data_IF_883790152664
#
_entry.id   IF_883790152664
#
_cell.length_a   1.000
_cell.length_b   1.000
_cell.length_c   1.000
_cell.angle_alpha   90.00
_cell.angle_beta   90.00
_cell.angle_gamma   90.00
#
_symmetry.space_group_name_H-M   'P 1'
#
loop_
_entity.id
_entity.type
_entity.pdbx_description
1 polymer ?
#
# COMPACT_ATOMS: atom_id res chain seq x y z
N UNK A 1 5.39 -5.60 17.18
CA UNK A 1 6.31 -5.22 15.29
C UNK A 1 6.77 -3.78 15.31
N UNK A 2 7.61 -2.89 15.40
CA UNK A 2 8.35 -1.98 15.69
C UNK A 2 7.65 -1.12 14.94
N UNK A 3 7.39 -0.84 13.95
CA UNK A 3 7.07 0.14 12.49
C UNK A 3 5.48 0.11 13.18
N UNK A 4 4.85 -0.71 13.33
CA UNK A 4 3.61 -0.01 14.04
C UNK A 4 3.18 0.19 15.51
N UNK A 5 4.51 0.37 16.06
CA UNK A 5 4.65 1.14 17.74
C UNK A 5 3.38 2.18 17.35
N UNK A 6 3.03 2.59 18.44
CA UNK A 6 1.97 3.59 18.67
C UNK A 6 3.13 4.91 18.74
N UNK A 7 4.20 5.01 19.35
CA UNK A 7 4.78 6.26 19.45
C UNK A 7 5.44 6.44 17.73
N UNK A 8 5.61 5.72 17.33
CA UNK A 8 6.06 6.10 15.63
C UNK A 8 5.29 6.73 14.75
N UNK A 9 3.25 5.65 14.74
CA UNK A 9 2.49 6.20 14.23
C UNK A 9 2.12 7.60 14.75
N UNK A 10 2.41 8.17 15.84
CA UNK A 10 2.04 9.47 16.33
C UNK A 10 3.07 10.30 15.57
N UNK A 11 3.89 9.89 15.72
CA UNK A 11 5.46 11.10 14.49
C UNK A 11 5.03 11.06 13.38
N UNK A 12 4.26 9.83 12.42
CA UNK A 12 4.13 10.10 11.01
C UNK A 12 2.82 10.67 10.93
N UNK A 13 2.51 10.54 12.14
CA UNK A 13 0.72 11.33 11.96
C UNK A 13 1.07 12.68 12.28
N UNK A 14 1.55 13.29 13.16
CA UNK A 14 1.60 15.02 13.72
C UNK A 14 2.59 15.25 12.06
N UNK A 15 3.51 14.79 11.81
CA UNK A 15 4.80 15.15 10.76
C UNK A 15 3.74 15.54 9.51
N UNK A 16 2.72 14.68 8.75
CA UNK A 16 1.79 14.67 8.09
C UNK A 16 1.12 16.19 8.13
N UNK A 17 0.20 15.84 9.22
CA UNK A 17 -0.95 16.84 10.09
C UNK A 17 -0.48 18.19 9.82
N UNK A 18 0.81 18.65 10.40
CA UNK A 18 1.32 19.51 10.52
C UNK A 18 1.95 20.40 8.83
N UNK A 19 2.19 19.03 7.92
CA UNK A 19 2.69 19.80 7.04
C UNK A 19 1.20 20.44 6.37
N UNK A 20 -0.05 19.62 6.37
CA UNK A 20 -1.17 20.25 5.66
C UNK A 20 -1.68 21.31 6.58
N UNK A 21 -1.37 21.94 7.81
CA UNK A 21 -1.90 23.15 8.50
C UNK A 21 -0.41 24.11 7.69
N UNK A 22 0.78 23.48 7.29
CA UNK A 22 1.92 24.68 7.31
C UNK A 22 1.62 24.65 5.21
N UNK A 23 0.85 23.77 4.61
CA UNK A 23 0.62 24.26 3.12
C UNK A 23 -0.28 24.22 2.48
N UNK A 24 -0.91 25.05 2.56
CA UNK A 24 -1.84 25.68 1.79
C UNK A 24 -2.65 24.83 0.91
N UNK A 25 -2.23 24.08 0.18
CA UNK A 25 -2.23 23.25 -0.90
C UNK A 25 -2.69 21.90 -0.78
N UNK A 26 -1.69 21.62 0.20
CA UNK A 26 -1.25 20.02 0.14
C UNK A 26 -3.17 19.65 1.46
N UNK A 27 -3.36 18.52 0.72
CA UNK A 27 -5.03 17.99 1.67
C UNK A 27 -4.03 16.48 2.07
N UNK A 28 -4.77 15.68 2.97
CA UNK A 28 -4.91 14.41 3.09
C UNK A 28 -5.59 13.77 3.13
N UNK A 29 -5.75 12.10 2.96
CA UNK A 29 -6.63 11.68 3.12
C UNK A 29 -6.41 10.34 3.77
N UNK A 30 -6.69 9.93 4.76
CA UNK A 30 -6.14 8.84 6.02
C UNK A 30 -7.42 8.03 5.65
N UNK A 31 -6.74 6.52 4.96
CA UNK A 31 -7.73 5.21 5.31
C UNK A 31 -6.97 3.89 6.34
N UNK A 32 -7.10 4.35 7.40
CA UNK A 32 -6.73 3.80 8.56
C UNK A 32 -7.76 2.32 8.33
N UNK A 33 -6.76 1.08 8.37
CA UNK A 33 -7.12 -0.02 8.28
C UNK A 33 -8.58 -0.36 9.67
N UNK A 34 -8.28 0.35 10.95
CA UNK A 34 -9.23 0.88 11.72
C UNK A 34 -9.22 1.89 12.22
N UNK A 35 -10.55 2.56 11.84
CA UNK A 35 -10.78 3.93 12.62
C UNK A 35 -11.22 4.47 13.65
N UNK A 36 -11.25 3.39 14.28
CA UNK A 36 -11.21 3.17 16.08
C UNK A 36 -10.00 3.36 16.69
N UNK A 37 -8.98 2.56 16.11
CA UNK A 37 -7.79 2.65 16.71
C UNK A 37 -6.95 4.04 16.10
N UNK A 38 -6.76 4.56 15.36
CA UNK A 38 -6.21 6.19 15.03
C UNK A 38 -6.78 6.89 16.65
N UNK A 39 -8.13 7.46 16.62
CA UNK A 39 -8.15 8.11 17.99
C UNK A 39 -7.81 7.58 19.20
N UNK A 40 -8.21 6.35 19.51
CA UNK A 40 -7.93 6.03 20.78
C UNK A 40 -6.45 5.70 21.16
N UNK A 41 -5.81 5.48 19.72
CA UNK A 41 -4.35 5.63 20.19
C UNK A 41 -3.06 6.55 19.91
N UNK A 42 -3.80 7.91 19.50
CA UNK A 42 -3.16 8.76 18.97
C UNK A 42 -2.80 9.82 20.16
N UNK A 43 -3.33 10.03 20.86
CA UNK A 43 -3.37 10.96 22.10
C UNK A 43 -3.76 12.15 21.68
N UNK A 44 -2.25 12.86 21.69
CA UNK A 44 -2.26 14.59 21.71
C UNK A 44 -2.33 14.78 20.37
N UNK A 45 -2.03 13.86 19.64
CA UNK A 45 -2.61 14.01 17.81
C UNK A 45 -3.70 14.38 17.57
N UNK A 46 -4.53 13.93 18.41
CA UNK A 46 -5.96 14.30 18.44
C UNK A 46 -6.60 15.93 17.54
N UNK A 47 -5.81 16.69 18.80
CA UNK A 47 -5.72 17.89 18.35
C UNK A 47 -5.25 18.92 16.99
N UNK A 48 -4.39 18.02 16.68
CA UNK A 48 -4.04 18.03 15.32
C UNK A 48 -4.82 17.70 14.41
N UNK A 49 -5.54 16.71 14.23
CA UNK A 49 -6.36 16.03 13.31
C UNK A 49 -7.51 16.78 13.17
N UNK A 50 -8.31 17.59 14.37
CA UNK A 50 -9.31 18.92 14.45
C UNK A 50 -9.01 19.55 13.39
N UNK A 51 -7.76 20.23 13.97
CA UNK A 51 -7.10 21.52 13.36
C UNK A 51 -7.09 21.14 11.76
N UNK A 52 -6.70 20.32 11.26
CA UNK A 52 -6.08 19.63 10.05
C UNK A 52 -7.49 19.39 9.30
N UNK A 53 -8.76 18.91 10.03
CA UNK A 53 -10.24 19.04 9.45
C UNK A 53 -10.74 20.18 9.32
N UNK A 54 -10.70 21.09 10.56
CA UNK A 54 -11.10 22.38 10.43
C UNK A 54 -10.94 23.63 9.08
N UNK A 55 -9.49 22.72 8.19
CA UNK A 55 -9.21 23.22 6.96
C UNK A 55 -9.97 23.03 5.52
N UNK A 56 -10.57 21.88 5.88
CA UNK A 56 -11.06 20.97 4.58
C UNK A 56 -10.41 20.29 3.86
N UNK A 57 -9.06 20.60 4.48
CA UNK A 57 -8.16 19.88 3.66
C UNK A 57 -7.51 18.25 4.08
N UNK A 58 -8.48 17.94 4.99
CA UNK A 58 -7.66 16.56 6.23
C UNK A 58 -9.18 15.28 5.78
N UNK A 59 -9.16 14.76 5.03
CA UNK A 59 -10.27 13.88 4.95
C UNK A 59 -10.15 12.41 5.54
N UNK A 60 -10.84 11.60 6.50
CA UNK A 60 -10.38 10.16 7.47
C UNK A 60 -11.98 9.48 7.33
N UNK A 61 -11.32 8.57 6.62
CA UNK A 61 -12.26 7.17 5.92
C UNK A 61 -12.83 7.02 7.56
N UNK A 62 -14.17 6.44 7.30
CA UNK A 62 -14.96 5.90 8.39
C UNK A 62 -14.88 6.07 9.65
N UNK A 63 -15.02 7.80 10.25
CA UNK A 63 -15.20 8.32 11.24
C UNK A 63 -16.23 7.38 12.16
N UNK A 64 -16.78 6.72 11.91
CA UNK A 64 -18.43 5.59 12.59
C UNK A 64 -17.76 5.14 13.56
N UNK A 65 -16.53 4.75 13.79
CA UNK A 65 -15.91 3.61 14.98
C UNK A 65 -16.14 2.21 14.98
N UNK A 66 -16.55 1.50 13.70
CA UNK A 66 -16.33 0.00 13.22
C UNK A 66 -15.31 -0.16 13.18
N UNK A 67 -14.70 -1.44 13.69
CA UNK A 67 -13.68 -2.26 13.80
C UNK A 67 -13.13 -2.28 12.21
N UNK A 68 -13.64 -2.21 11.00
CA UNK A 68 -12.99 -2.40 9.83
C UNK A 68 -13.62 -1.62 9.27
N UNK A 69 -13.08 -0.65 8.29
CA UNK A 69 -13.72 0.05 7.08
C UNK A 69 -14.28 -0.66 5.92
N UNK A 70 -15.25 -0.54 5.60
CA UNK A 70 -15.55 -1.16 4.31
C UNK A 70 -15.13 -0.95 3.08
N UNK A 71 -15.22 0.32 2.87
CA UNK A 71 -14.47 0.62 1.52
C UNK A 71 -12.80 0.38 1.73
N UNK A 72 -12.29 0.00 0.40
CA UNK A 72 -11.35 -0.36 -0.16
C UNK A 72 -10.20 0.86 -0.30
N UNK A 73 -8.83 0.42 -0.11
CA UNK A 73 -8.27 1.31 -0.28
C UNK A 73 -7.81 2.32 -1.11
N UNK A 74 -7.95 1.47 -2.25
CA UNK A 74 -8.14 1.96 -3.77
C UNK A 74 -8.94 2.80 -3.95
N UNK A 75 -10.65 2.92 -3.52
CA UNK A 75 -11.47 3.98 -3.19
C UNK A 75 -10.70 5.54 -2.71
N UNK A 76 -10.19 5.00 -1.92
CA UNK A 76 -9.87 6.28 -1.07
C UNK A 76 -8.03 6.91 -2.32
N UNK A 77 -7.74 5.78 -2.88
CA UNK A 77 -6.22 6.49 -3.54
C UNK A 77 -7.02 7.02 -5.01
N UNK A 78 -7.80 7.09 -5.56
CA UNK A 78 -8.73 7.18 -6.75
C UNK A 78 -9.19 8.99 -6.71
N UNK A 79 -9.20 9.36 -5.18
CA UNK A 79 -9.39 10.55 -4.97
C UNK A 79 -8.13 11.73 -4.66
N UNK A 80 -7.15 11.40 -4.87
CA UNK A 80 -5.77 11.86 -4.43
C UNK A 80 -4.70 11.53 -5.50
N UNK A 81 -3.98 12.80 -5.45
CA UNK A 81 -2.71 12.62 -6.76
C UNK A 81 -1.67 11.28 -6.53
N UNK A 82 -1.31 11.40 -5.10
CA UNK A 82 -0.06 10.58 -4.92
C UNK A 82 -0.61 9.49 -3.63
N UNK A 83 -0.53 8.47 -3.88
CA UNK A 83 -0.87 7.30 -2.50
C UNK A 83 0.43 7.27 -2.17
N UNK A 84 0.48 6.91 -0.73
CA UNK A 84 1.58 7.02 0.30
C UNK A 84 1.77 5.70 1.37
N UNK A 85 2.42 4.96 1.47
CA UNK A 85 2.16 3.48 2.62
C UNK A 85 3.27 3.42 2.95
N UNK A 86 2.69 3.57 4.65
CA UNK A 86 4.22 3.82 5.54
C UNK A 86 4.71 2.86 5.99
N UNK A 87 5.11 1.72 4.93
CA UNK A 87 5.39 0.71 5.35
C UNK A 87 6.22 -0.51 4.31
N UNK A 88 7.17 -1.19 3.74
CA UNK A 88 7.38 -2.09 2.60
C UNK A 88 7.08 -3.13 3.19
N UNK A 89 6.60 -4.03 4.56
CA UNK A 89 5.99 -5.36 4.61
C UNK A 89 4.39 -4.59 4.28
N UNK A 90 3.78 -5.69 3.42
CA UNK A 90 2.18 -5.73 3.31
C UNK A 90 1.71 -4.84 2.60
N UNK A 91 2.39 -4.72 1.43
CA UNK A 91 2.49 -3.67 0.55
C UNK A 91 1.51 -3.86 -0.65
N UNK A 92 0.07 -4.64 -0.19
CA UNK A 92 -1.04 -4.96 -0.79
C UNK A 92 -1.62 -3.48 -0.90
N UNK A 93 -2.02 -2.90 -0.44
CA UNK A 93 -2.65 -1.52 -0.82
C UNK A 93 -2.07 -0.88 -1.60
N UNK A 94 -0.66 -0.47 -1.26
CA UNK A 94 0.47 -0.07 -2.01
C UNK A 94 0.18 -0.67 -3.92
N UNK A 95 0.01 -2.30 -3.74
CA UNK A 95 0.15 -2.47 -4.97
C UNK A 95 -1.08 -2.47 -6.43
N UNK A 96 -2.61 -2.26 -4.86
CA UNK A 96 -3.49 -2.26 -5.81
C UNK A 96 -4.08 -0.66 -6.36
N UNK A 97 -2.89 0.80 -5.68
CA UNK A 97 -2.95 1.91 -6.24
C UNK A 97 -2.25 2.06 -7.74
N UNK A 98 -0.88 1.69 -7.53
CA UNK A 98 0.24 1.30 -8.45
C UNK A 98 -0.59 0.09 -9.76
N UNK A 99 -1.26 -0.27 -9.68
CA UNK A 99 -2.15 -1.26 -10.51
C UNK A 99 -3.11 -0.76 -11.47
N UNK A 100 -3.72 0.56 -10.69
CA UNK A 100 -4.80 1.64 -11.50
C UNK A 100 -3.79 2.92 -11.87
N UNK A 101 -2.58 3.29 -11.83
CA UNK A 101 -1.53 4.31 -12.27
C UNK A 101 -1.79 4.86 -11.63
N UNK A 102 -1.80 5.05 -10.09
CA UNK A 102 -1.80 6.06 -9.24
C UNK A 102 -0.36 6.18 -8.82
N UNK A 103 0.29 7.20 -9.22
CA UNK A 103 2.00 7.51 -7.96
C UNK A 103 1.88 6.75 -7.00
N UNK A 104 2.63 6.08 -6.30
CA UNK A 104 2.33 4.87 -5.08
C UNK A 104 3.82 5.08 -4.58
N UNK A 105 4.12 6.08 -3.46
CA UNK A 105 5.02 5.92 -2.79
C UNK A 105 5.38 4.84 -1.68
N UNK A 106 6.57 4.47 -1.20
CA UNK A 106 6.58 3.51 -0.26
C UNK A 106 7.89 3.93 0.92
N UNK A 107 7.75 3.93 1.79
CA UNK A 107 8.52 4.24 3.48
C UNK A 107 8.92 3.39 3.46
N UNK A 108 10.36 2.68 3.17
CA UNK A 108 11.19 1.67 4.16
C UNK A 108 11.71 2.07 5.43
N UNK A 109 11.18 1.64 6.66
CA UNK A 109 12.06 1.89 8.08
C UNK A 109 12.66 0.38 8.19
N UNK A 110 11.92 -0.54 7.74
CA UNK A 110 12.32 -1.72 8.18
C UNK A 110 13.54 -2.81 7.47
N UNK A 111 14.01 -1.86 6.73
CA UNK A 111 14.92 -2.57 5.36
C UNK A 111 15.11 -3.77 5.22
N UNK A 112 14.01 -4.72 5.13
CA UNK A 112 13.23 -5.79 4.69
C UNK A 112 14.45 -6.30 4.07
N UNK A 113 15.39 -7.03 3.83
CA UNK A 113 15.94 -7.43 2.43
C UNK A 113 15.51 -8.89 1.52
N UNK A 114 13.98 -9.00 1.80
CA UNK A 114 13.29 -9.98 1.02
C UNK A 114 12.57 -9.89 -0.12
N UNK A 115 12.51 -8.74 0.69
CA UNK A 115 10.81 -8.12 0.01
C UNK A 115 11.42 -7.73 -1.81
N UNK A 116 10.42 -8.14 -2.82
CA UNK A 116 10.63 -7.82 -4.23
C UNK A 116 10.45 -6.04 -4.07
N UNK A 117 9.84 -5.27 -3.21
CA UNK A 117 8.72 -3.98 -3.41
C UNK A 117 10.84 -3.36 -3.49
N UNK A 118 12.07 -4.47 -2.99
CA UNK A 118 13.01 -3.51 -2.87
C UNK A 118 13.75 -2.78 -4.07
N UNK A 119 13.21 -3.54 -5.16
CA UNK A 119 13.71 -3.33 -6.76
C UNK A 119 13.21 -2.21 -7.31
N UNK A 120 11.93 -1.42 -6.47
CA UNK A 120 11.54 -0.46 -7.06
C UNK A 120 12.66 1.12 -6.66
N UNK A 121 12.54 1.91 -7.53
CA UNK A 121 13.54 2.89 -7.30
C UNK A 121 14.01 3.60 -5.87
N UNK A 122 14.75 3.68 -5.48
CA UNK A 122 15.06 4.91 -4.39
C UNK A 122 15.03 6.22 -4.68
N UNK A 123 14.45 6.70 -4.19
CA UNK A 123 14.35 8.08 -3.92
C UNK A 123 13.59 8.51 -4.77
N UNK A 124 12.32 7.79 -5.69
CA UNK A 124 11.23 8.03 -6.83
C UNK A 124 9.89 7.17 -6.00
N UNK A 125 10.60 6.31 -5.80
CA UNK A 125 9.10 5.56 -5.33
C UNK A 125 9.62 4.66 -3.83
N UNK A 126 10.63 4.34 -3.35
CA UNK A 126 10.91 4.39 -1.83
C UNK A 126 11.89 5.26 -1.15
N UNK A 127 11.57 5.95 -0.19
CA UNK A 127 12.09 6.63 0.84
C UNK A 127 12.52 5.92 1.99
N UNK A 128 13.26 6.88 2.60
CA UNK A 128 13.68 6.41 4.34
C UNK A 128 12.67 6.60 5.44
N UNK A 129 11.72 7.86 4.82
CA UNK A 129 11.23 8.43 6.04
C UNK A 129 10.24 9.57 5.33
N UNK A 130 9.50 9.90 6.30
CA UNK A 130 8.06 10.93 5.74
C UNK A 130 8.83 12.10 5.40
N UNK A 131 9.98 12.84 5.94
CA UNK A 131 10.59 13.98 5.42
C UNK A 131 10.66 14.13 4.02
N UNK A 132 11.74 12.98 3.86
CA UNK A 132 12.14 12.74 2.17
C UNK A 132 10.88 12.14 1.07
N UNK A 133 9.96 11.92 2.05
CA UNK A 133 9.14 11.69 1.28
C UNK A 133 7.87 13.25 0.73
N UNK A 134 7.62 13.51 1.62
CA UNK A 134 6.69 15.01 1.63
C UNK A 134 7.34 15.61 0.77
N UNK A 135 9.20 16.11 0.83
CA UNK A 135 10.27 16.95 0.25
C UNK A 135 9.79 16.41 -1.56
N UNK A 136 10.07 14.84 -1.90
CA UNK A 136 9.84 14.50 -3.08
C UNK A 136 8.43 14.89 -3.75
N UNK A 137 7.40 14.61 -3.03
CA UNK A 137 6.11 14.68 -3.48
C UNK A 137 6.22 16.54 -3.55
N UNK A 138 6.30 17.31 -2.93
CA UNK A 138 6.63 19.19 -2.91
C UNK A 138 7.13 19.17 -4.45
N UNK A 139 8.36 18.89 -4.49
CA UNK A 139 9.64 18.78 -5.62
C UNK A 139 8.47 18.41 -6.84
N UNK A 140 8.13 17.44 -6.65
CA UNK A 140 7.10 17.05 -8.30
C UNK A 140 5.93 17.75 -8.27
N UNK A 141 5.22 18.01 -7.48
CA UNK A 141 4.07 19.24 -7.41
C UNK A 141 4.87 20.67 -7.92
N UNK A 142 5.91 20.88 -7.89
CA UNK A 142 6.30 21.66 -8.41
C UNK A 142 7.11 22.36 -9.83
N UNK A 143 7.33 20.78 -9.89
CA UNK A 143 8.42 20.95 -11.59
C UNK A 143 7.12 20.75 -12.73
N UNK A 144 7.43 21.30 -13.52
CA UNK A 144 6.55 21.18 -14.55
C UNK A 144 6.34 20.04 -15.39
N UNK A 145 5.27 18.96 -15.34
CA UNK A 145 5.29 17.70 -16.00
C UNK A 145 5.91 16.76 -15.07
N UNK A 146 6.37 17.09 -13.78
CA UNK A 146 6.25 15.88 -12.85
C UNK A 146 7.96 15.91 -12.77
N UNK A 147 8.10 14.52 -11.72
CA UNK A 147 9.41 14.16 -12.13
C UNK A 147 9.35 12.31 -12.36
N UNK A 148 9.96 12.40 -13.72
CA UNK A 148 10.26 11.17 -14.08
C UNK A 148 9.99 9.86 -13.50
N UNK A 149 9.55 8.90 -13.28
CA UNK A 149 9.31 7.94 -12.94
C UNK A 149 8.70 8.04 -11.46
N UNK A 150 8.54 9.22 -11.21
CA UNK A 150 7.85 8.91 -9.79
C UNK A 150 6.60 8.49 -9.27
N UNK A 151 6.83 7.71 -8.16
CA UNK A 151 5.76 6.67 -8.23
C UNK A 151 5.41 5.89 -9.06
N UNK A 152 6.44 5.45 -9.83
CA UNK A 152 6.10 3.98 -10.96
C UNK A 152 6.59 2.66 -10.76
N UNK A 153 5.66 2.25 -10.67
CA UNK A 153 5.93 0.90 -10.57
C UNK A 153 6.04 -0.47 -11.51
N UNK A 154 6.51 0.41 -12.78
CA UNK A 154 5.99 -0.53 -14.14
C UNK A 154 7.54 -1.19 -13.95
N UNK A 155 8.42 -1.28 -13.87
CA UNK A 155 9.83 -2.17 -13.27
C UNK A 155 9.78 -3.46 -12.52
N UNK A 156 8.36 -3.34 -11.69
CA UNK A 156 8.19 -4.79 -11.12
C UNK A 156 6.53 -5.14 -11.12
N UNK A 157 5.86 -4.53 -11.60
CA UNK A 157 4.27 -4.80 -11.83
C UNK A 157 4.29 -5.99 -12.61
N UNK A 158 4.69 -6.29 -13.72
CA UNK A 158 4.24 -7.57 -14.25
C UNK A 158 4.72 -8.94 -14.05
N UNK A 159 5.55 -8.82 -12.57
CA UNK A 159 6.32 -9.75 -11.50
C UNK A 159 5.26 -9.95 -10.65
N UNK A 160 4.95 -8.95 -10.44
CA UNK A 160 3.72 -8.89 -9.17
C UNK A 160 2.14 -9.40 -9.55
N UNK A 161 1.70 -9.05 -10.53
CA UNK A 161 0.35 -9.40 -11.23
C UNK A 161 0.59 -9.57 -12.94
N UNK A 162 1.43 -10.73 -13.27
CA UNK A 162 1.58 -11.05 -15.02
C UNK A 162 0.21 -10.76 -15.91
N UNK A 163 -1.06 -11.66 -14.86
CA UNK A 163 -2.16 -11.71 -15.62
C UNK A 163 -3.14 -10.42 -16.17
N UNK A 164 -3.18 -9.79 -15.23
CA UNK A 164 -4.21 -8.71 -15.24
C UNK A 164 -5.50 -8.51 -15.74
N UNK A 165 -6.54 -10.31 -15.29
CA UNK A 165 -7.21 -10.35 -16.37
C UNK A 165 -8.58 -11.01 -15.10
N UNK A 166 -8.29 -9.99 -13.96
CA UNK A 166 -9.36 -10.80 -13.07
C UNK A 166 -9.42 -11.99 -12.65
N UNK A 167 -8.55 -13.09 -12.94
CA UNK A 167 -9.02 -14.59 -12.53
C UNK A 167 -8.12 -15.16 -11.70
N UNK A 168 -7.30 -14.49 -11.01
CA UNK A 168 -6.52 -14.61 -10.02
C UNK A 168 -7.03 -15.46 -9.02
N UNK A 169 -8.42 -15.71 -8.97
CA UNK A 169 -8.88 -16.27 -7.74
C UNK A 169 -9.14 -17.47 -8.41
N UNK A 170 -9.64 -17.18 -9.56
CA UNK A 170 -9.79 -18.55 -10.34
C UNK A 170 -8.75 -19.59 -10.56
N UNK A 171 -7.82 -19.21 -11.32
CA UNK A 171 -6.30 -19.66 -10.79
C UNK A 171 -6.20 -20.39 -10.16
N UNK A 172 -6.26 -19.67 -8.72
CA UNK A 172 -5.92 -20.24 -7.35
C UNK A 172 -6.47 -21.48 -7.10
N UNK A 173 -8.07 -21.54 -7.08
CA UNK A 173 -9.15 -22.22 -6.88
C UNK A 173 -8.88 -23.62 -7.78
N UNK A 174 -8.39 -23.59 -8.91
CA UNK A 174 -8.40 -24.90 -9.90
C UNK A 174 -6.82 -25.19 -9.63
N UNK A 175 -5.70 -24.18 -9.09
CA UNK A 175 -4.79 -24.94 -9.09
C UNK A 175 -4.69 -25.35 -7.30
N UNK A 176 -5.62 -25.47 -6.52
CA UNK A 176 -5.86 -26.06 -4.95
C UNK A 176 -6.59 -27.13 -5.37
N UNK A 177 -7.61 -27.23 -6.30
CA UNK A 177 -8.48 -28.74 -7.04
C UNK A 177 -7.66 -29.42 -7.00
N UNK A 178 -6.32 -29.44 -7.49
CA UNK A 178 -5.82 -30.31 -8.73
C UNK A 178 -4.78 -30.83 -7.72
N UNK A 179 -3.97 -30.00 -6.57
CA UNK A 179 -4.01 -30.62 -5.19
C UNK A 179 -4.58 -31.17 -4.58
N UNK A 180 -6.03 -31.33 -4.37
CA UNK A 180 -6.55 -31.83 -3.31
C UNK A 180 -6.72 -33.24 -4.52
N UNK A 181 -6.91 -33.27 -5.47
CA UNK A 181 -7.33 -34.48 -6.59
C UNK A 181 -6.10 -35.43 -6.37
N UNK A 182 -5.02 -35.30 -6.09
CA UNK A 182 -3.71 -35.90 -6.44
C UNK A 182 -3.40 -36.26 -4.42
N UNK A 183 -4.09 -35.57 -3.77
CA UNK A 183 -3.96 -36.69 -2.41
C UNK A 183 -5.10 -36.97 -2.10
N UNK A 184 -6.40 -36.76 -2.69
CA UNK A 184 -7.66 -38.12 -3.13
C UNK A 184 -6.88 -39.65 -3.21
N UNK A 185 -5.90 -39.00 -4.93
CA UNK A 185 -5.30 -40.00 -5.08
C UNK A 185 -4.36 -41.09 -4.62
N UNK A 186 -3.79 -40.39 -3.39
CA UNK A 186 -2.73 -41.23 -2.73
C UNK A 186 -1.40 -41.10 -2.85
N UNK A 187 -1.14 -39.29 -4.16
CA UNK A 187 0.01 -39.58 -4.37
C UNK A 187 0.78 -39.06 -3.19
N UNK A 188 1.98 -39.01 -3.15
CA UNK A 188 3.45 -38.50 -2.64
C UNK A 188 3.23 -36.83 -2.98
N UNK A 189 3.57 -36.22 -1.61
CA UNK A 189 3.61 -34.52 -1.43
C UNK A 189 4.35 -34.05 -2.64
N UNK A 190 5.69 -34.89 -2.60
CA UNK A 190 6.38 -33.99 -3.91
C UNK A 190 5.37 -33.94 -5.45
N UNK A 191 5.18 -35.29 -5.57
CA UNK A 191 4.63 -35.47 -7.01
C UNK A 191 3.49 -34.68 -7.34
N UNK A 192 2.41 -34.57 -5.91
CA UNK A 192 1.35 -33.79 -6.01
C UNK A 192 1.68 -32.34 -6.38
N UNK A 193 2.74 -31.84 -5.81
CA UNK A 193 3.12 -30.32 -6.30
C UNK A 193 3.79 -30.46 -7.78
N UNK A 194 4.86 -31.17 -7.89
CA UNK A 194 5.16 -31.10 -9.24
C UNK A 194 4.14 -31.03 -10.52
N UNK A 195 3.31 -32.18 -10.39
CA UNK A 195 2.07 -32.55 -11.15
C UNK A 195 1.67 -31.05 -11.45
N UNK A 196 1.09 -30.62 -10.49
CA UNK A 196 0.36 -29.60 -10.47
C UNK A 196 1.23 -28.34 -10.69
N UNK A 197 2.27 -28.24 -10.33
CA UNK A 197 2.77 -26.77 -10.95
C UNK A 197 3.37 -27.10 -12.32
N UNK A 198 3.66 -28.08 -13.28
CA UNK A 198 3.72 -28.71 -15.05
C UNK A 198 2.35 -27.82 -15.49
N UNK A 199 1.35 -28.72 -14.51
CA UNK A 199 0.02 -28.32 -15.14
C UNK A 199 -0.52 -26.71 -14.97
N UNK A 200 -0.05 -26.06 -13.97
CA UNK A 200 -0.31 -24.60 -14.08
C UNK A 200 0.42 -24.10 -15.26
N UNK A 201 1.46 -24.47 -15.43
CA UNK A 201 2.53 -23.65 -16.58
C UNK A 201 1.99 -24.14 -17.95
N UNK A 202 1.67 -25.32 -18.03
CA UNK A 202 0.94 -25.53 -19.59
C UNK A 202 -0.50 -24.71 -19.65
N UNK A 203 -1.67 -24.29 -18.55
CA UNK A 203 -2.38 -23.96 -19.25
C UNK A 203 -2.39 -22.15 -18.66
N UNK A 204 -1.75 -21.69 -18.22
CA UNK A 204 -1.41 -20.21 -17.65
C UNK A 204 0.08 -19.60 -18.22
N UNK A 205 0.98 -20.39 -18.08
CA UNK A 205 2.62 -20.00 -18.05
C UNK A 205 2.93 -19.90 -19.61
#
# INVERSE_FOLDING_TARGET
RWHTGHELQRENYSYILEKVLDVPWLGVIFKPKTAKTLYNRLGPVADLVARAKETGRCFIYDESGRHTTKEQPLLAALSADVCIHGHLSGGTAALECALEGIPTLLIDREGTPFSKLNELPKGKVIFKDWPSTIEAVMENWSTSGGIEGFGDWSSIIDDLDPFRDGKAAYRMGTYLHWLMQGYEKGFEKDKIMDVAAERYKREWG
#
